data_IF_829002715356
#
_entry.id   IF_829002715356
#
_cell.length_a   1.000
_cell.length_b   1.000
_cell.length_c   1.000
_cell.angle_alpha   90.00
_cell.angle_beta   90.00
_cell.angle_gamma   90.00
#
_symmetry.space_group_name_H-M   'P 1'
#
loop_
_entity.id
_entity.type
_entity.pdbx_description
1 polymer ?
#
# COMPACT_ATOMS: atom_id res chain seq x y z
N UNK A 1 -45.84 22.67 -7.99
CA UNK A 1 -46.13 21.19 -8.31
C UNK A 1 -45.89 21.43 -9.47
N UNK A 2 -44.83 20.72 -10.14
CA UNK A 2 -44.78 19.74 -11.64
C UNK A 2 -43.49 18.76 -10.99
N UNK A 3 -43.60 17.92 -11.34
CA UNK A 3 -42.24 16.60 -10.99
C UNK A 3 -41.43 16.73 -12.04
N UNK A 4 -40.63 16.29 -11.88
CA UNK A 4 -39.37 15.83 -13.25
C UNK A 4 -38.67 14.39 -12.72
N UNK A 5 -38.94 13.46 -12.98
CA UNK A 5 -37.90 12.49 -12.05
C UNK A 5 -36.87 11.90 -13.35
N UNK A 6 -35.53 11.51 -12.90
CA UNK A 6 -34.40 10.66 -13.14
C UNK A 6 -33.18 10.44 -13.18
N UNK A 7 -33.17 9.69 -12.10
CA UNK A 7 -32.36 8.67 -11.68
C UNK A 7 -31.92 7.69 -11.75
N UNK A 8 -31.90 6.83 -12.28
CA UNK A 8 -31.86 5.10 -12.67
C UNK A 8 -31.05 4.45 -13.97
N UNK A 9 -29.69 4.29 -13.67
CA UNK A 9 -28.74 3.58 -14.98
C UNK A 9 -27.61 3.05 -13.67
N UNK A 10 -27.78 1.32 -13.85
CA UNK A 10 -27.72 0.39 -13.83
C UNK A 10 -28.13 -0.81 -13.46
N UNK A 11 -29.10 -1.21 -13.96
CA UNK A 11 -29.24 -3.16 -13.81
C UNK A 11 -29.95 -3.25 -15.28
N UNK A 12 -29.60 -5.56 -15.42
CA UNK A 12 -30.00 -5.69 -16.05
C UNK A 12 -28.67 -5.98 -16.88
N UNK A 13 -27.91 -7.26 -17.28
CA UNK A 13 -28.46 -8.40 -17.19
C UNK A 13 -27.87 -9.64 -17.24
N UNK A 14 -28.45 -11.10 -16.13
CA UNK A 14 -28.50 -12.69 -16.43
C UNK A 14 -29.74 -12.90 -15.44
N UNK A 15 -30.35 -13.63 -16.58
CA UNK A 15 -31.42 -14.42 -16.46
C UNK A 15 -31.37 -15.49 -17.16
N UNK A 16 -31.15 -16.47 -16.22
CA UNK A 16 -31.86 -18.18 -15.92
C UNK A 16 -31.37 -18.94 -17.36
N UNK A 17 -30.81 -19.82 -16.88
CA UNK A 17 -30.53 -21.39 -17.68
C UNK A 17 -30.74 -22.20 -15.96
N UNK A 18 -31.64 -23.15 -16.35
CA UNK A 18 -31.63 -24.12 -15.16
C UNK A 18 -30.90 -25.54 -15.58
N UNK A 19 -30.05 -26.31 -15.07
CA UNK A 19 -29.99 -27.69 -14.87
C UNK A 19 -29.73 -28.28 -14.01
N UNK A 20 -30.82 -29.30 -13.82
CA UNK A 20 -30.73 -30.00 -12.67
C UNK A 20 -29.97 -31.49 -12.99
N UNK A 21 -29.33 -32.10 -11.98
CA UNK A 21 -28.88 -33.14 -11.99
C UNK A 21 -27.57 -33.54 -10.54
N UNK A 22 -28.54 -34.27 -9.50
CA UNK A 22 -28.22 -35.50 -9.13
C UNK A 22 -27.18 -36.25 -8.79
N UNK A 23 -26.71 -36.74 -7.60
CA UNK A 23 -25.75 -37.19 -6.69
C UNK A 23 -25.51 -38.30 -7.80
N UNK A 24 -24.56 -39.13 -7.57
CA UNK A 24 -23.48 -40.26 -7.22
C UNK A 24 -22.82 -40.08 -6.23
N UNK A 25 -22.76 -40.24 -4.88
CA UNK A 25 -21.30 -41.50 -4.19
C UNK A 25 -20.92 -42.70 -4.71
N UNK A 26 -19.75 -42.55 -4.99
CA UNK A 26 -19.15 -44.24 -4.69
C UNK A 26 -17.92 -43.75 -3.98
N UNK A 27 -17.73 -44.79 -2.51
CA UNK A 27 -16.81 -44.74 -1.60
C UNK A 27 -15.71 -45.79 -2.19
N UNK A 28 -14.60 -45.70 -1.84
CA UNK A 28 -13.34 -46.54 -1.87
C UNK A 28 -12.66 -45.69 -0.24
N UNK A 29 -12.38 -46.61 0.50
CA UNK A 29 -11.51 -46.63 1.94
C UNK A 29 -10.40 -47.39 1.29
N UNK A 30 -9.01 -46.49 1.99
CA UNK A 30 -7.73 -47.54 1.83
C UNK A 30 -7.07 -46.66 3.41
N UNK A 31 -7.47 -47.16 4.82
CA UNK A 31 -6.43 -46.76 5.18
C UNK A 31 -5.26 -47.43 5.65
N UNK A 32 -4.03 -46.77 6.11
CA UNK A 32 -2.64 -46.58 6.21
C UNK A 32 -1.64 -47.87 6.78
N UNK A 33 -0.89 -47.95 6.24
CA UNK A 33 0.73 -48.96 6.94
C UNK A 33 1.67 -48.09 7.14
N UNK A 34 1.79 -48.08 8.65
CA UNK A 34 2.92 -47.68 9.67
C UNK A 34 4.27 -48.64 9.68
N UNK A 35 5.63 -47.98 8.84
CA UNK A 35 6.45 -48.36 9.08
C UNK A 35 7.65 -47.55 9.37
N UNK A 36 7.98 -46.89 10.51
CA UNK A 36 9.08 -47.37 11.22
C UNK A 36 10.93 -46.11 11.15
N UNK A 37 10.96 -45.93 11.85
CA UNK A 37 12.21 -44.56 11.67
C UNK A 37 13.70 -45.34 11.79
N UNK A 38 14.32 -44.35 10.97
CA UNK A 38 16.02 -45.12 11.66
C UNK A 38 16.98 -43.71 11.36
N UNK A 39 17.58 -43.30 12.02
CA UNK A 39 18.31 -42.02 12.25
C UNK A 39 19.88 -42.35 10.90
N UNK A 40 19.70 -41.29 10.28
CA UNK A 40 21.15 -41.23 9.31
C UNK A 40 21.75 -40.06 9.41
N UNK A 41 23.17 -39.59 9.19
CA UNK A 41 24.01 -38.36 9.84
C UNK A 41 24.15 -37.54 8.46
N UNK A 42 24.12 -36.27 9.21
CA UNK A 42 24.55 -34.94 8.46
C UNK A 42 25.85 -35.29 7.57
N UNK A 43 25.88 -34.68 6.27
CA UNK A 43 27.32 -33.70 6.06
C UNK A 43 26.60 -32.98 4.24
N UNK A 44 27.10 -32.15 3.81
CA UNK A 44 26.22 -30.96 3.27
C UNK A 44 26.23 -30.89 2.13
N UNK A 45 24.83 -30.26 1.99
CA UNK A 45 24.04 -29.46 0.56
C UNK A 45 25.41 -28.61 -0.04
N UNK A 46 26.02 -28.94 -1.12
CA UNK A 46 26.38 -27.89 -1.95
C UNK A 46 25.24 -27.36 -2.66
N UNK A 47 25.57 -26.16 -2.83
CA UNK A 47 24.99 -24.54 -3.33
C UNK A 47 25.01 -25.02 -4.92
N UNK A 48 23.44 -25.65 -5.24
CA UNK A 48 23.67 -25.10 -7.05
C UNK A 48 23.21 -23.88 -7.29
N UNK A 49 24.05 -23.37 -8.06
CA UNK A 49 23.98 -22.37 -8.96
C UNK A 49 23.06 -22.70 -10.14
N UNK A 50 22.66 -21.58 -10.79
CA UNK A 50 21.83 -21.34 -11.95
C UNK A 50 22.85 -21.35 -12.56
N UNK A 51 22.33 -21.88 -14.56
CA UNK A 51 23.18 -21.74 -15.12
C UNK A 51 23.29 -20.21 -16.10
N UNK A 52 24.64 -19.90 -16.01
CA UNK A 52 25.58 -18.48 -16.15
C UNK A 52 25.21 -18.33 -17.82
N UNK A 53 24.83 -16.96 -18.28
CA UNK A 53 24.63 -16.79 -19.75
C UNK A 53 25.69 -16.37 -20.33
N UNK A 54 26.82 -17.42 -21.26
CA UNK A 54 27.80 -17.20 -22.04
C UNK A 54 28.16 -16.13 -22.71
N UNK A 55 28.88 -14.88 -22.32
CA UNK A 55 29.07 -14.04 -22.84
C UNK A 55 30.82 -14.96 -24.00
N UNK A 56 30.08 -14.69 -24.95
CA UNK A 56 31.67 -14.81 -26.07
C UNK A 56 32.10 -13.42 -26.17
N UNK A 57 33.29 -13.43 -25.91
CA UNK A 57 34.02 -12.51 -26.07
C UNK A 57 34.35 -12.43 -27.36
N UNK A 58 34.27 -11.14 -28.05
CA UNK A 58 35.15 -10.91 -29.28
C UNK A 58 36.13 -9.93 -28.95
N UNK A 59 37.01 -9.85 -29.51
CA UNK A 59 38.16 -8.83 -29.28
C UNK A 59 38.35 -7.34 -29.54
N UNK A 60 38.82 -6.71 -28.94
CA UNK A 60 38.26 -5.17 -28.67
C UNK A 60 39.13 -4.64 -30.27
N UNK A 61 38.30 -4.47 -31.22
CA UNK A 61 38.81 -3.37 -32.13
C UNK A 61 39.25 -1.94 -31.90
N UNK A 62 40.20 -1.30 -31.65
CA UNK A 62 40.56 0.10 -30.97
C UNK A 62 39.92 1.17 -32.33
N UNK A 63 39.03 2.01 -31.83
CA UNK A 63 39.60 3.38 -32.26
C UNK A 63 38.34 4.30 -32.05
N UNK A 64 38.58 5.21 -31.49
CA UNK A 64 37.39 6.30 -30.98
C UNK A 64 37.47 7.19 -29.75
N UNK A 65 38.32 7.82 -29.30
CA UNK A 65 38.11 8.64 -27.95
C UNK A 65 36.34 9.16 -28.33
N UNK A 66 35.74 8.27 -27.88
CA UNK A 66 34.51 8.93 -27.13
C UNK A 66 34.48 10.18 -26.27
N UNK A 67 34.47 11.26 -26.85
CA UNK A 67 34.62 12.78 -25.99
C UNK A 67 33.81 12.50 -24.76
N UNK A 68 34.24 13.30 -23.60
CA UNK A 68 34.11 12.84 -22.22
C UNK A 68 32.16 13.04 -22.32
N UNK A 69 31.42 13.77 -23.10
CA UNK A 69 29.91 13.85 -22.70
C UNK A 69 29.43 12.17 -23.58
N UNK A 70 30.02 11.73 -24.46
CA UNK A 70 29.71 10.42 -25.26
C UNK A 70 29.77 9.41 -24.04
N UNK A 71 30.66 9.39 -23.12
CA UNK A 71 30.94 8.86 -22.43
C UNK A 71 29.91 8.85 -20.60
N UNK A 72 29.51 10.19 -20.70
CA UNK A 72 28.53 10.67 -19.67
C UNK A 72 27.06 10.04 -20.09
N UNK A 73 26.93 10.21 -21.39
CA UNK A 73 25.24 9.54 -22.28
C UNK A 73 24.82 8.02 -21.97
N UNK A 74 26.29 7.31 -22.55
CA UNK A 74 26.43 6.13 -22.01
C UNK A 74 26.01 6.02 -20.45
N UNK A 75 27.16 5.58 -19.88
CA UNK A 75 26.64 5.77 -17.98
C UNK A 75 25.07 6.24 -18.03
N UNK A 76 24.30 7.10 -18.36
CA UNK A 76 23.79 7.38 -18.01
C UNK A 76 22.26 6.70 -18.68
N UNK A 77 22.35 6.33 -19.81
CA UNK A 77 22.00 5.41 -20.47
C UNK A 77 21.62 3.94 -19.88
N UNK A 78 22.82 3.33 -19.47
CA UNK A 78 23.13 2.68 -18.69
C UNK A 78 22.45 2.51 -17.50
N UNK A 79 22.37 3.27 -17.01
CA UNK A 79 21.47 3.82 -15.63
C UNK A 79 20.55 4.06 -15.31
N UNK A 80 19.67 4.09 -16.60
CA UNK A 80 18.57 4.10 -16.20
C UNK A 80 17.89 2.60 -16.53
N UNK A 81 16.03 2.58 -15.23
CA UNK A 81 15.35 1.79 -15.19
C UNK A 81 14.10 1.81 -15.38
N UNK A 82 13.30 0.75 -15.59
CA UNK A 82 12.19 0.29 -16.17
C UNK A 82 11.70 -0.50 -15.32
N UNK A 83 11.24 -0.08 -14.10
CA UNK A 83 10.49 -1.08 -12.94
C UNK A 83 9.56 -2.08 -13.44
N UNK A 84 9.49 -3.30 -13.37
CA UNK A 84 8.96 -4.67 -14.00
C UNK A 84 8.53 -4.72 -15.12
N UNK A 85 9.59 -4.07 -16.20
CA UNK A 85 9.43 -4.49 -17.73
C UNK A 85 8.77 -5.92 -17.89
N UNK A 86 9.00 -6.99 -17.44
CA UNK A 86 8.83 -8.32 -18.24
C UNK A 86 7.39 -8.44 -17.55
N UNK A 87 6.82 -7.72 -16.27
CA UNK A 87 5.48 -8.30 -15.80
C UNK A 87 4.48 -6.62 -15.69
N UNK A 88 4.37 -5.99 -16.92
CA UNK A 88 3.59 -4.66 -16.37
C UNK A 88 2.31 -5.07 -16.48
N UNK A 89 1.69 -4.03 -14.76
CA UNK A 89 0.31 -4.46 -14.69
C UNK A 89 -0.41 -3.13 -14.54
N UNK A 90 0.45 -2.07 -14.81
CA UNK A 90 -0.13 -0.57 -14.54
C UNK A 90 0.72 0.71 -15.08
N UNK A 91 0.44 1.68 -14.52
CA UNK A 91 1.12 2.91 -15.18
C UNK A 91 2.76 2.28 -14.64
N UNK A 92 3.59 3.15 -15.34
CA UNK A 92 5.12 3.07 -15.26
C UNK A 92 5.61 4.39 -14.92
N UNK A 93 6.83 4.47 -14.49
CA UNK A 93 7.35 6.08 -14.20
C UNK A 93 8.67 5.52 -15.29
N UNK A 94 8.51 6.51 -16.27
CA UNK A 94 9.87 6.81 -17.35
C UNK A 94 10.42 8.22 -16.58
N UNK A 95 11.98 7.85 -16.59
CA UNK A 95 12.40 9.23 -16.08
C UNK A 95 12.66 9.70 -17.23
N UNK A 96 12.47 11.56 -17.02
CA UNK A 96 12.92 12.65 -17.84
C UNK A 96 14.08 13.27 -18.08
N UNK A 97 15.14 12.52 -16.82
CA UNK A 97 16.48 12.95 -16.92
C UNK A 97 17.09 11.80 -16.14
N UNK A 98 18.90 11.61 -16.32
CA UNK A 98 19.59 10.19 -15.72
C UNK A 98 20.87 11.38 -15.42
N UNK A 99 21.83 10.62 -14.89
CA UNK A 99 22.51 10.49 -14.61
C UNK A 99 23.56 12.00 -15.10
N UNK A 100 24.11 12.99 -14.48
CA UNK A 100 24.71 13.38 -15.55
C UNK A 100 24.21 14.95 -15.92
N UNK A 101 23.17 15.55 -15.46
CA UNK A 101 22.52 16.44 -15.60
C UNK A 101 21.88 16.06 -17.28
N UNK A 102 21.53 14.19 -17.55
CA UNK A 102 21.36 14.26 -18.93
C UNK A 102 19.37 14.47 -19.21
N UNK A 103 18.56 14.61 -20.39
CA UNK A 103 17.42 14.82 -20.87
C UNK A 103 17.47 13.49 -21.63
N UNK A 104 16.20 12.42 -21.09
CA UNK A 104 15.56 11.47 -21.80
C UNK A 104 14.24 11.57 -22.36
N UNK A 105 14.13 11.46 -23.31
CA UNK A 105 13.07 11.19 -23.72
C UNK A 105 12.47 9.98 -24.66
N UNK A 106 11.19 9.60 -24.38
CA UNK A 106 11.02 8.05 -25.13
C UNK A 106 10.11 8.03 -26.22
N UNK A 107 10.10 6.93 -26.67
CA UNK A 107 9.44 6.27 -27.64
C UNK A 107 9.07 4.63 -27.89
N UNK A 108 7.12 4.45 -27.78
CA UNK A 108 7.17 3.20 -28.05
C UNK A 108 6.81 2.81 -29.34
N UNK A 109 6.95 1.71 -29.48
CA UNK A 109 7.05 0.99 -30.80
C UNK A 109 5.23 1.02 -31.14
N UNK A 110 4.51 0.53 -29.82
CA UNK A 110 3.17 0.47 -29.66
C UNK A 110 2.55 1.43 -28.68
N UNK A 111 2.10 2.76 -28.86
CA UNK A 111 1.59 3.57 -28.50
C UNK A 111 0.38 3.59 -27.88
N UNK A 112 -0.31 2.74 -28.51
CA UNK A 112 -1.76 2.63 -27.88
C UNK A 112 -1.84 1.43 -26.51
N UNK A 113 -0.42 0.45 -26.12
CA UNK A 113 -0.22 0.07 -25.29
C UNK A 113 0.38 0.69 -24.39
N UNK A 114 1.49 1.37 -24.65
CA UNK A 114 2.38 2.34 -23.09
C UNK A 114 2.38 3.38 -24.40
N UNK A 115 2.00 4.36 -23.61
CA UNK A 115 2.70 5.43 -24.01
C UNK A 115 4.10 6.24 -23.96
N UNK A 116 4.55 7.30 -24.75
CA UNK A 116 5.84 7.81 -24.09
C UNK A 116 6.23 8.35 -22.66
N UNK A 117 4.69 8.57 -21.97
CA UNK A 117 4.94 9.19 -20.58
C UNK A 117 4.55 7.74 -19.81
N UNK A 118 4.41 6.62 -20.08
CA UNK A 118 4.06 5.78 -19.19
C UNK A 118 2.69 5.27 -18.59
N UNK A 119 1.88 5.85 -19.48
CA UNK A 119 0.38 5.57 -19.36
C UNK A 119 0.20 4.32 -20.18
N UNK A 120 -0.19 3.10 -19.21
CA UNK A 120 -0.28 1.75 -20.15
C UNK A 120 -2.15 1.19 -20.14
N UNK A 121 -2.14 1.10 -21.18
CA UNK A 121 -3.82 0.11 -21.55
C UNK A 121 -3.55 -0.87 -22.18
N UNK A 122 -3.90 -1.76 -20.96
CA UNK A 122 -3.57 -3.36 -20.94
C UNK A 122 -4.69 -4.45 -21.67
N UNK A 123 -4.03 -5.13 -22.37
CA UNK A 123 -5.02 -6.12 -23.07
C UNK A 123 -6.02 -6.60 -22.46
N UNK A 124 -7.21 -7.01 -22.99
CA UNK A 124 -8.92 -7.31 -22.74
C UNK A 124 -7.88 -8.46 -21.75
N UNK A 125 -9.62 -8.80 -21.27
CA UNK A 125 -9.17 -10.41 -20.04
C UNK A 125 -9.23 -11.70 -20.68
N UNK A 126 -8.48 -12.50 -20.98
CA UNK A 126 -8.20 -14.14 -21.80
C UNK A 126 -7.68 -13.56 -22.92
N UNK A 127 -7.09 -11.81 -23.47
CA UNK A 127 -5.79 -12.14 -24.25
C UNK A 127 -4.67 -12.27 -24.09
N UNK A 128 -3.46 -12.47 -24.99
CA UNK A 128 -2.40 -13.11 -24.95
C UNK A 128 -1.88 -11.67 -24.67
N UNK A 129 -0.81 -11.84 -23.61
CA UNK A 129 0.00 -10.59 -22.96
C UNK A 129 0.67 -9.67 -24.34
N UNK A 130 1.09 -8.46 -24.62
CA UNK A 130 1.48 -7.45 -25.45
C UNK A 130 3.24 -7.38 -25.22
N UNK A 131 3.21 -7.38 -26.17
CA UNK A 131 5.23 -7.17 -25.59
C UNK A 131 5.42 -5.38 -26.50
N UNK A 132 6.15 -4.85 -25.76
CA UNK A 132 6.02 -3.38 -26.07
C UNK A 132 7.73 -3.54 -26.58
N UNK A 133 8.41 -2.47 -27.45
CA UNK A 133 9.83 -2.03 -27.34
C UNK A 133 9.87 -0.73 -27.18
N UNK A 134 10.04 -0.03 -25.84
CA UNK A 134 10.13 1.46 -25.29
C UNK A 134 12.27 2.04 -26.15
N UNK A 135 12.27 2.83 -26.38
CA UNK A 135 13.39 3.51 -26.71
C UNK A 135 13.62 4.63 -25.92
N UNK A 136 14.25 4.91 -25.13
CA UNK A 136 14.73 5.68 -24.59
C UNK A 136 16.15 6.51 -25.50
N UNK A 137 15.94 8.07 -25.80
CA UNK A 137 17.07 8.65 -25.54
C UNK A 137 17.36 9.44 -25.17
N UNK A 138 18.91 9.50 -24.65
CA UNK A 138 19.83 10.07 -23.56
C UNK A 138 20.49 11.19 -24.49
N UNK A 139 20.12 12.66 -24.28
CA UNK A 139 21.03 13.59 -24.50
C UNK A 139 21.72 14.81 -22.98
N UNK A 140 23.22 14.73 -23.72
CA UNK A 140 23.67 15.67 -22.84
C UNK A 140 24.37 17.21 -24.58
N UNK A 141 23.76 17.86 -24.28
CA UNK A 141 24.34 18.59 -25.35
C UNK A 141 24.16 18.14 -26.95
N UNK A 142 25.19 18.44 -27.64
CA UNK A 142 25.17 17.34 -28.73
C UNK A 142 25.36 16.12 -28.66
N UNK A 143 25.82 15.58 -27.53
CA UNK A 143 25.83 13.93 -27.57
C UNK A 143 24.27 13.10 -27.33
N UNK A 144 24.22 12.57 -27.70
CA UNK A 144 23.28 11.66 -27.44
C UNK A 144 23.36 10.06 -27.92
N UNK A 145 22.83 9.13 -27.42
CA UNK A 145 22.39 7.74 -27.10
C UNK A 145 21.26 7.28 -26.93
N UNK A 146 21.09 5.58 -27.38
CA UNK A 146 19.79 5.26 -27.02
C UNK A 146 19.97 4.04 -26.39
N UNK A 147 18.78 3.81 -25.60
CA UNK A 147 18.63 2.24 -24.30
C UNK A 147 17.17 1.73 -25.71
N UNK A 148 17.11 0.69 -24.80
CA UNK A 148 15.95 -0.06 -25.25
C UNK A 148 15.16 -0.67 -24.43
N UNK A 149 14.18 -1.16 -24.29
CA UNK A 149 13.78 -1.78 -23.18
C UNK A 149 12.99 -2.47 -23.86
N UNK A 150 12.58 -3.57 -23.49
CA UNK A 150 11.25 -5.05 -23.73
C UNK A 150 10.52 -4.98 -22.67
N UNK A 151 9.29 -5.13 -23.15
CA UNK A 151 8.12 -5.13 -21.99
C UNK A 151 7.20 -6.54 -22.32
N UNK A 152 6.29 -6.68 -21.08
CA UNK A 152 5.70 -7.78 -21.85
C UNK A 152 4.24 -7.12 -20.66
N UNK A 153 3.18 -6.27 -21.39
CA UNK A 153 2.49 -5.79 -20.60
C UNK A 153 0.83 -7.09 -20.49
N UNK A 154 0.61 -7.60 -19.03
CA UNK A 154 -0.05 -8.04 -18.70
C UNK A 154 -1.94 -8.36 -19.33
N UNK A 155 -2.35 -9.04 -19.89
CA UNK A 155 -3.53 -8.44 -19.91
C UNK A 155 -4.53 -8.36 -18.82
N UNK A 156 -5.83 -7.96 -18.33
CA UNK A 156 -6.70 -7.67 -17.77
C UNK A 156 -6.93 -8.42 -16.73
N UNK A 157 -6.76 -8.47 -15.90
CA UNK A 157 -7.75 -9.73 -14.80
C UNK A 157 -8.87 -9.98 -15.26
N UNK A 158 -9.36 -11.30 -14.65
CA UNK A 158 -11.45 -11.16 -14.37
C UNK A 158 -11.96 -10.71 -13.20
N UNK A 159 -12.54 -9.57 -13.44
CA UNK A 159 -13.63 -8.48 -11.41
C UNK A 159 -14.42 -9.42 -11.30
N UNK A 160 -14.00 -9.86 -10.15
CA UNK A 160 -14.81 -10.63 -9.17
C UNK A 160 -15.62 -10.09 -8.01
N UNK A 161 -16.68 -10.57 -7.61
CA UNK A 161 -17.36 -9.90 -6.38
C UNK A 161 -16.12 -9.93 -4.76
N UNK A 162 -16.42 -9.21 -4.12
CA UNK A 162 -15.17 -9.24 -2.64
C UNK A 162 -16.31 -10.36 -1.71
N UNK A 163 -15.48 -10.79 -1.33
CA UNK A 163 -16.63 -12.09 -0.53
C UNK A 163 -15.74 -12.69 0.57
N UNK A 164 -14.93 -11.15 1.25
CA UNK A 164 -14.08 -11.63 2.27
C UNK A 164 -13.27 -10.61 2.63
N UNK A 165 -12.23 -10.24 3.49
CA UNK A 165 -11.56 -9.51 4.07
C UNK A 165 -9.64 -9.71 4.70
N UNK A 166 -9.16 -9.45 4.30
CA UNK A 166 -8.10 -9.56 4.49
C UNK A 166 -7.64 -8.21 5.87
N UNK A 167 -6.82 -8.68 6.62
CA UNK A 167 -6.40 -7.26 8.12
C UNK A 167 -5.50 -7.68 7.93
N UNK A 168 -4.54 -6.35 7.45
CA UNK A 168 -2.90 -6.48 7.93
C UNK A 168 -3.04 -5.59 9.33
N UNK A 169 -2.22 -5.77 9.81
CA UNK A 169 -1.98 -5.09 11.38
C UNK A 169 -0.42 -5.74 12.39
N UNK A 170 -0.08 -4.79 13.09
CA UNK A 170 0.75 -5.17 14.14
C UNK A 170 0.28 -5.42 15.39
N UNK A 171 1.22 -5.67 16.33
CA UNK A 171 0.50 -6.26 17.43
C UNK A 171 0.97 -5.38 18.63
N UNK A 172 1.66 -4.39 18.73
CA UNK A 172 2.36 -3.56 19.37
C UNK A 172 3.45 -3.70 20.03
N UNK A 173 4.60 -2.43 20.47
CA UNK A 173 5.88 -2.14 20.83
C UNK A 173 5.96 -2.98 22.61
N UNK A 174 4.99 -3.71 23.30
CA UNK A 174 5.05 -4.62 24.40
C UNK A 174 5.64 -6.03 24.32
N UNK A 175 5.93 -6.09 22.58
CA UNK A 175 7.08 -7.78 22.12
C UNK A 175 8.01 -7.06 21.26
N UNK A 176 8.77 -8.54 21.74
CA UNK A 176 10.16 -8.24 20.84
C UNK A 176 9.74 -8.54 19.14
N UNK A 177 8.70 -9.69 19.16
CA UNK A 177 8.47 -9.56 17.56
C UNK A 177 7.18 -8.57 16.96
N UNK A 178 6.07 -8.04 18.28
CA UNK A 178 4.94 -7.13 17.81
C UNK A 178 5.30 -5.98 16.85
N UNK A 179 6.48 -5.37 16.43
CA UNK A 179 6.79 -4.68 15.32
C UNK A 179 6.95 -5.44 14.04
N UNK A 180 6.29 -6.31 13.98
CA UNK A 180 6.42 -6.81 12.59
C UNK A 180 4.59 -6.67 12.04
N UNK A 181 4.52 -7.29 10.32
CA UNK A 181 3.87 -7.82 9.87
C UNK A 181 2.67 -8.87 9.89
N UNK A 182 1.67 -8.60 10.38
CA UNK A 182 0.51 -9.94 10.72
C UNK A 182 -0.60 -9.98 9.82
N UNK A 183 -1.02 -11.05 9.57
CA UNK A 183 -2.36 -10.91 8.72
C UNK A 183 -3.44 -12.18 9.72
N UNK A 184 -5.03 -11.46 9.13
CA UNK A 184 -5.97 -11.99 9.85
C UNK A 184 -6.75 -11.88 8.60
N UNK A 185 -7.75 -12.94 8.53
CA UNK A 185 -9.04 -13.52 7.92
C UNK A 185 -10.08 -13.87 8.32
N UNK A 186 -10.89 -12.72 7.11
CA UNK A 186 -12.59 -12.37 8.00
C UNK A 186 -13.04 -14.04 7.75
N UNK A 187 -14.32 -14.42 8.94
CA UNK A 187 -14.90 -15.44 8.50
C UNK A 187 -15.97 -15.44 7.65
N UNK A 188 -15.45 -15.55 6.46
CA UNK A 188 -16.70 -15.79 5.15
C UNK A 188 -16.63 -13.96 4.73
N UNK A 189 -17.65 -13.31 4.41
CA UNK A 189 -18.00 -12.04 4.08
C UNK A 189 -18.85 -11.54 5.43
N UNK A 190 -17.59 -11.57 6.48
CA UNK A 190 -18.39 -10.97 7.53
C UNK A 190 -16.97 -9.52 8.08
N UNK A 191 -17.23 -8.31 8.33
CA UNK A 191 -16.04 -7.91 8.45
C UNK A 191 -15.82 -7.40 10.05
N UNK A 192 -16.55 -8.33 10.69
CA UNK A 192 -16.66 -8.15 12.42
C UNK A 192 -15.57 -9.45 12.65
N UNK A 193 -15.73 -10.42 12.26
CA UNK A 193 -15.07 -11.54 13.17
C UNK A 193 -14.23 -12.39 12.07
N UNK A 194 -12.46 -12.29 12.86
CA UNK A 194 -11.37 -13.00 11.87
C UNK A 194 -10.74 -14.08 12.57
N UNK A 195 -10.22 -14.55 11.61
CA UNK A 195 -9.06 -16.09 12.14
C UNK A 195 -7.36 -14.80 11.98
N UNK A 196 -6.79 -15.23 12.71
CA UNK A 196 -5.45 -14.95 12.33
C UNK A 196 -4.88 -15.81 12.07
N UNK A 197 -4.31 -15.58 10.82
CA UNK A 197 -3.15 -16.23 9.73
C UNK A 197 -1.88 -16.63 10.00
N UNK A 198 -1.34 -17.54 9.73
CA UNK A 198 0.37 -17.99 10.16
C UNK A 198 0.40 -18.19 11.24
N UNK A 199 -0.91 -18.79 11.91
CA UNK A 199 -0.81 -19.40 13.40
C UNK A 199 -0.54 -18.26 14.12
N UNK A 200 -1.13 -17.00 13.98
CA UNK A 200 -0.70 -15.45 14.81
C UNK A 200 0.87 -15.34 14.76
N UNK A 201 2.05 -15.59 13.73
CA UNK A 201 3.06 -15.94 14.21
C UNK A 201 3.05 -14.44 12.31
N UNK A 202 4.63 -13.47 12.88
CA UNK A 202 4.96 -12.85 11.25
C UNK A 202 4.76 -13.11 9.96
N UNK A 203 3.65 -12.99 8.93
CA UNK A 203 3.82 -12.97 7.75
C UNK A 203 5.12 -12.08 7.25
N UNK A 204 5.40 -10.89 7.28
CA UNK A 204 6.40 -10.17 6.95
C UNK A 204 7.30 -9.68 8.23
N UNK A 205 9.06 -10.12 7.74
CA UNK A 205 9.26 -9.21 8.69
C UNK A 205 9.92 -8.61 8.22
N UNK A 206 11.05 -7.28 8.93
CA UNK A 206 11.75 -6.37 8.61
C UNK A 206 13.26 -6.91 8.53
N UNK A 207 14.19 -6.57 7.62
CA UNK A 207 15.78 -7.13 7.54
C UNK A 207 16.09 -5.56 7.67
N UNK A 208 15.77 -4.92 7.47
CA UNK A 208 16.31 -3.01 6.96
C UNK A 208 15.88 -1.79 8.06
N UNK A 209 16.38 -1.17 7.62
CA UNK A 209 16.15 0.25 8.71
C UNK A 209 16.19 -0.21 10.40
N UNK A 210 15.79 0.13 10.83
CA UNK A 210 15.48 0.04 11.93
C UNK A 210 14.99 -1.28 12.89
N UNK A 211 14.57 -2.02 11.74
CA UNK A 211 13.88 -3.66 11.56
C UNK A 211 12.59 -3.94 12.49
N UNK A 212 12.61 -3.10 12.64
CA UNK A 212 10.65 -2.48 13.49
C UNK A 212 9.80 -2.20 12.57
N UNK A 213 8.44 -3.07 11.85
CA UNK A 213 8.01 -2.13 10.93
C UNK A 213 6.46 -2.49 11.69
N UNK A 214 5.54 -1.13 11.51
CA UNK A 214 4.32 -0.29 12.24
C UNK A 214 3.67 -0.23 10.88
N UNK A 215 2.21 -0.08 11.50
CA UNK A 215 1.07 0.49 10.74
C UNK A 215 1.28 -0.07 9.20
N UNK A 216 1.13 -1.75 9.19
CA UNK A 216 0.67 -2.24 7.82
C UNK A 216 -0.34 -1.32 6.66
N UNK A 217 -0.01 -0.80 5.71
CA UNK A 217 -0.95 -0.55 4.74
C UNK A 217 -0.71 -1.46 3.69
N UNK A 218 -1.67 -2.03 3.62
CA UNK A 218 -2.09 -2.80 1.75
C UNK A 218 -3.02 -2.06 0.80
N UNK A 219 -2.62 -1.68 -0.34
CA UNK A 219 -3.76 -1.20 -1.55
C UNK A 219 -3.72 -2.22 -2.62
N UNK A 220 -4.54 -2.63 -3.13
CA UNK A 220 -4.74 -3.13 -4.26
C UNK A 220 -4.61 -1.97 -5.80
N UNK A 221 -3.93 -2.44 -7.06
CA UNK A 221 -3.87 -1.60 -7.93
C UNK A 221 -5.48 -1.81 -8.37
N UNK A 222 -5.44 -0.21 -9.17
CA UNK A 222 -6.68 -0.21 -9.52
C UNK A 222 -7.27 -0.99 -10.68
N UNK A 223 -6.23 -1.80 -11.28
CA UNK A 223 -6.63 -3.08 -12.23
C UNK A 223 -7.03 -4.45 -11.61
N UNK A 224 -6.84 -4.66 -10.02
CA UNK A 224 -7.16 -5.45 -9.09
C UNK A 224 -5.97 -5.96 -9.10
N UNK A 225 -4.94 -6.74 -9.69
CA UNK A 225 -4.18 -7.93 -9.72
C UNK A 225 -2.95 -7.70 -9.49
N UNK A 226 -2.75 -6.80 -8.52
CA UNK A 226 -1.22 -6.18 -7.97
C UNK A 226 -1.41 -6.18 -6.79
N UNK A 227 -0.56 -5.91 -5.69
CA UNK A 227 -1.03 -5.18 -4.24
C UNK A 227 0.74 -4.87 -3.82
N UNK A 228 0.20 -3.72 -3.18
CA UNK A 228 1.52 -2.92 -2.65
C UNK A 228 1.20 -3.16 -1.01
N UNK A 229 2.12 -3.92 -0.30
CA UNK A 229 1.82 -3.26 1.24
C UNK A 229 3.45 -2.21 1.27
N UNK A 230 2.80 -1.36 2.51
CA UNK A 230 3.71 -0.09 2.94
C UNK A 230 4.10 -0.17 4.31
N UNK A 231 5.18 0.11 5.03
CA UNK A 231 4.73 0.12 6.41
C UNK A 231 5.75 1.71 6.89
N UNK A 232 5.82 1.59 8.45
CA UNK A 232 6.67 2.27 8.83
C UNK A 232 8.00 1.41 9.50
N UNK A 233 9.10 1.63 9.14
CA UNK A 233 10.18 1.37 9.52
C UNK A 233 10.56 2.69 10.82
N UNK A 234 10.27 1.04 12.15
CA UNK A 234 10.34 1.98 13.25
C UNK A 234 10.21 1.09 14.72
N UNK A 235 11.66 0.57 14.97
CA UNK A 235 11.64 -0.11 16.34
C UNK A 235 11.63 0.30 17.62
N UNK A 236 10.46 0.98 18.17
CA UNK A 236 10.26 1.46 19.29
C UNK A 236 10.33 0.55 20.82
N UNK A 237 10.07 -0.67 20.51
CA UNK A 237 10.86 -1.96 21.04
C UNK A 237 11.90 -1.93 22.19
N UNK A 238 11.89 -1.57 23.36
CA UNK A 238 13.41 -1.83 24.44
C UNK A 238 13.94 -0.17 24.29
N UNK A 239 13.71 0.90 23.55
CA UNK A 239 14.05 1.97 24.17
C UNK A 239 13.13 2.82 24.44
N UNK A 240 12.04 2.90 23.81
CA UNK A 240 10.94 3.55 24.35
C UNK A 240 10.96 5.07 24.40
N UNK A 241 11.85 5.56 24.01
CA UNK A 241 11.96 7.11 23.17
C UNK A 241 11.46 7.98 22.36
N UNK A 242 10.52 8.03 22.27
CA UNK A 242 9.23 8.21 21.74
C UNK A 242 9.82 10.47 20.76
N UNK A 243 10.32 11.16 21.90
CA UNK A 243 11.14 11.85 21.60
C UNK A 243 12.12 12.13 20.33
N UNK A 244 13.03 11.54 20.75
CA UNK A 244 14.43 10.85 19.42
C UNK A 244 13.53 10.20 18.17
N UNK A 245 12.49 9.54 18.11
CA UNK A 245 12.11 9.02 17.10
C UNK A 245 11.14 9.74 16.12
N UNK A 246 10.97 10.67 16.56
CA UNK A 246 10.38 11.43 16.37
C UNK A 246 11.27 12.95 15.74
N UNK A 247 12.57 13.10 16.14
CA UNK A 247 13.41 14.20 15.38
C UNK A 247 14.69 13.27 14.86
N UNK A 248 14.59 12.78 15.18
CA UNK A 248 15.59 12.14 14.42
C UNK A 248 15.51 9.93 13.55
N UNK A 249 14.13 9.99 13.90
CA UNK A 249 13.60 8.82 12.92
C UNK A 249 13.54 8.66 11.72
N UNK A 250 13.24 7.05 11.51
CA UNK A 250 13.55 6.56 10.11
C UNK A 250 13.15 7.97 8.95
N UNK A 251 13.70 7.96 7.97
CA UNK A 251 13.23 8.80 6.63
C UNK A 251 12.76 7.94 5.89
N UNK A 252 12.65 7.02 5.86
CA UNK A 252 12.24 5.60 4.98
C UNK A 252 11.03 4.84 5.23
N UNK A 253 9.97 4.17 4.28
CA UNK A 253 9.00 3.22 4.21
C UNK A 253 9.56 2.22 3.73
N UNK A 254 9.14 1.17 4.04
CA UNK A 254 9.01 -0.30 4.13
C UNK A 254 8.01 -0.90 2.81
N UNK A 255 8.62 -1.24 1.90
CA UNK A 255 7.28 -2.12 0.61
C UNK A 255 7.67 -3.13 0.58
N UNK A 256 6.98 -3.97 -0.30
CA UNK A 256 6.62 -5.35 -1.09
C UNK A 256 5.32 -5.39 -1.34
N UNK A 257 5.88 -6.21 -2.57
CA UNK A 257 4.35 -6.24 -3.40
C UNK A 257 3.86 -7.77 -3.39
N UNK A 258 2.77 -8.28 -3.94
CA UNK A 258 2.77 -8.98 -4.36
C UNK A 258 2.05 -9.55 -5.26
N UNK A 259 1.25 -10.33 -6.62
CA UNK A 259 0.12 -10.72 -7.03
C UNK A 259 -0.57 -11.44 -6.43
N UNK A 260 -0.56 -11.96 -5.34
CA UNK A 260 -1.88 -13.67 -4.90
C UNK A 260 -1.78 -13.13 -3.64
N UNK A 261 -1.58 -11.83 -2.45
CA UNK A 261 -1.41 -11.97 -1.55
C UNK A 261 -0.86 -12.44 -0.54
N UNK A 262 0.11 -14.04 -1.29
CA UNK A 262 0.97 -15.09 -0.10
C UNK A 262 2.32 -14.52 -0.49
N UNK A 263 2.60 -14.80 -1.98
CA UNK A 263 3.92 -14.84 -2.23
C UNK A 263 4.34 -13.22 -2.12
N UNK A 264 5.23 -12.42 -1.48
CA UNK A 264 5.57 -11.05 -1.19
C UNK A 264 6.92 -11.19 -1.67
N UNK A 265 7.49 -10.11 -2.80
CA UNK A 265 8.45 -9.95 -2.95
C UNK A 265 9.34 -9.40 -1.70
N UNK A 266 11.00 -9.44 -1.96
CA UNK A 266 11.99 -8.96 -0.88
C UNK A 266 11.31 -7.86 -0.54
N UNK A 267 11.96 -7.40 1.01
CA UNK A 267 11.88 -5.86 0.97
C UNK A 267 12.81 -4.83 0.78
N UNK A 268 11.53 -4.01 0.73
CA UNK A 268 12.56 -2.63 -0.20
C UNK A 268 12.41 -1.56 1.34
N UNK A 269 13.62 -1.10 0.95
CA UNK A 269 13.61 0.38 2.21
C UNK A 269 13.94 1.60 1.62
N UNK A 270 12.65 2.08 1.26
CA UNK A 270 12.60 3.26 0.42
C UNK A 270 12.42 4.60 0.86
N UNK A 271 13.38 5.59 0.55
CA UNK A 271 13.62 6.89 1.47
C UNK A 271 12.34 7.74 0.73
N UNK A 272 11.41 8.44 1.14
CA UNK A 272 10.35 9.44 0.48
C UNK A 272 10.04 10.66 1.37
N UNK A 273 11.30 11.13 2.84
CA UNK A 273 10.92 12.36 3.03
C UNK A 273 12.00 13.56 3.07
N UNK A 274 12.06 14.44 3.19
CA UNK A 274 12.68 15.27 2.70
C UNK A 274 14.21 15.35 4.07
N UNK A 275 15.39 16.30 3.70
CA UNK A 275 16.34 15.88 4.38
C UNK A 275 15.82 16.42 6.32
N UNK A 276 15.10 17.09 6.10
CA UNK A 276 14.86 18.62 7.17
C UNK A 276 13.46 17.64 8.17
N UNK A 277 12.97 16.31 7.28
CA UNK A 277 12.27 15.89 8.12
C UNK A 277 12.73 14.93 9.35
N UNK A 278 12.00 14.65 10.67
CA UNK A 278 12.35 13.98 11.60
C UNK A 278 11.50 12.60 11.76
N UNK A 279 10.94 12.42 10.91
CA UNK A 279 10.52 10.98 10.96
C UNK A 279 9.57 10.76 9.70
N UNK A 280 9.04 9.76 8.94
CA UNK A 280 8.03 9.11 8.40
C UNK A 280 7.06 8.28 9.02
N UNK A 281 6.12 7.92 9.27
CA UNK A 281 5.08 7.60 10.01
C UNK A 281 3.64 7.34 9.47
N UNK A 282 3.23 5.90 9.50
CA UNK A 282 1.88 5.45 9.34
C UNK A 282 1.92 5.82 7.86
N UNK A 283 2.50 5.13 6.44
CA UNK A 283 2.68 5.23 5.14
C UNK A 283 1.20 5.07 4.98
N UNK A 284 0.91 5.45 4.53
CA UNK A 284 -0.74 5.23 3.45
C UNK A 284 -0.62 5.44 1.98
N UNK A 285 -1.31 4.61 0.98
CA UNK A 285 -1.63 4.93 -0.29
C UNK A 285 -3.02 5.26 -0.81
N UNK A 286 -3.20 5.93 -1.85
CA UNK A 286 -4.86 6.31 -2.62
C UNK A 286 -4.68 6.24 -4.09
N UNK A 287 -4.72 5.57 -5.01
CA UNK A 287 -4.66 5.67 -6.56
C UNK A 287 -5.61 7.36 -7.21
N UNK A 288 -4.86 8.05 -7.47
CA UNK A 288 -5.52 9.57 -8.02
C UNK A 288 -5.51 8.76 -9.37
N UNK A 289 -6.72 8.73 -10.28
CA UNK A 289 -7.10 8.39 -11.34
C UNK A 289 -7.15 9.98 -12.06
N UNK A 290 -7.01 10.99 -12.21
CA UNK A 290 -6.44 12.41 -12.49
C UNK A 290 -4.58 12.36 -12.40
N UNK A 291 -3.94 11.37 -12.38
CA UNK A 291 -2.42 11.61 -13.01
C UNK A 291 -2.44 10.35 -13.09
N UNK A 292 -3.11 9.35 -12.40
CA UNK A 292 -2.68 7.72 -12.85
C UNK A 292 -1.39 7.38 -12.39
N UNK A 293 -1.87 7.90 -11.19
CA UNK A 293 -0.09 7.68 -10.07
C UNK A 293 -1.16 7.56 -8.69
N UNK A 294 -0.47 6.27 -7.47
CA UNK A 294 -0.58 6.48 -6.13
C UNK A 294 -0.45 8.00 -5.76
N UNK A 295 -1.02 8.25 -4.56
CA UNK A 295 -0.48 9.57 -3.69
C UNK A 295 -0.41 8.15 -2.51
N UNK A 296 0.76 8.83 -2.01
CA UNK A 296 1.32 8.17 -0.62
C UNK A 296 1.57 9.29 0.08
N UNK A 297 0.67 8.76 1.74
CA UNK A 297 0.61 10.45 2.42
C UNK A 297 1.19 9.34 3.75
N UNK A 298 1.92 10.24 4.75
CA UNK A 298 2.28 9.87 6.05
C UNK A 298 2.64 10.94 7.11
N UNK A 299 2.59 11.17 8.19
CA UNK A 299 2.71 11.86 9.15
C UNK A 299 4.50 12.30 9.29
N UNK A 300 5.02 13.66 9.75
CA UNK A 300 6.09 14.04 9.59
C UNK A 300 6.53 15.12 10.06
N UNK A 301 7.58 15.65 11.33
CA UNK A 301 7.66 16.51 12.27
C UNK A 301 8.95 17.45 10.77
N UNK A 302 8.60 18.52 10.81
CA UNK A 302 9.50 19.15 10.17
C UNK A 302 10.08 20.24 10.38
N UNK A 303 11.61 20.49 10.07
CA UNK A 303 12.51 21.44 11.11
C UNK A 303 12.91 22.38 10.05
N UNK A 304 13.17 23.78 10.14
CA UNK A 304 13.64 24.94 9.71
C UNK A 304 15.34 24.33 9.08
N UNK A 305 15.75 25.34 8.41
CA UNK A 305 16.98 24.68 7.80
C UNK A 305 17.79 25.13 8.65
N UNK A 306 17.46 26.24 9.29
CA UNK A 306 18.58 26.55 10.43
C UNK A 306 18.37 25.50 12.32
N UNK A 307 17.82 25.08 11.81
CA UNK A 307 17.73 23.93 12.96
C UNK A 307 18.24 22.74 12.49
N UNK A 308 19.35 22.35 12.23
CA UNK A 308 19.88 20.95 11.46
C UNK A 308 19.85 20.18 11.93
N UNK A 309 19.70 20.33 14.09
CA UNK A 309 19.93 19.16 14.53
C UNK A 309 18.69 18.78 15.34
N UNK A 310 17.23 19.52 15.00
CA UNK A 310 16.35 19.45 15.32
C UNK A 310 15.89 19.60 16.50
N UNK A 311 16.26 20.77 17.09
CA UNK A 311 16.41 21.32 18.84
C UNK A 311 14.66 21.50 18.64
N UNK A 312 14.44 22.60 17.60
CA UNK A 312 13.19 23.38 17.77
C UNK A 312 11.93 22.30 17.96
N UNK A 313 10.98 22.76 19.07
CA UNK A 313 9.57 22.00 19.17
C UNK A 313 9.13 22.39 17.85
N UNK A 314 8.58 21.24 16.98
CA UNK A 314 7.54 21.01 15.54
C UNK A 314 6.41 20.17 16.20
N UNK A 315 5.55 19.99 15.07
CA UNK A 315 4.92 18.97 15.39
C UNK A 315 5.07 18.00 13.36
N UNK A 316 4.05 17.31 13.88
CA UNK A 316 3.54 16.14 12.82
C UNK A 316 2.48 16.72 11.51
N UNK A 317 3.07 17.34 10.21
CA UNK A 317 2.06 17.03 9.57
C UNK A 317 2.12 16.29 8.71
N UNK A 318 0.80 15.90 8.02
CA UNK A 318 0.81 15.38 6.57
C UNK A 318 1.17 15.73 5.17
N UNK A 319 2.18 14.71 4.65
CA UNK A 319 2.87 14.73 3.92
C UNK A 319 2.56 13.96 3.37
N UNK A 320 2.88 13.97 1.25
CA UNK A 320 2.42 13.01 0.36
C UNK A 320 3.73 13.31 -0.53
N UNK A 321 3.33 11.90 -0.99
CA UNK A 321 4.58 12.20 -2.45
C UNK A 321 3.46 10.93 -3.63
N UNK A 322 4.06 11.36 -5.00
CA UNK A 322 3.13 10.50 -5.83
C UNK A 322 4.34 9.68 -6.38
N UNK A 323 3.71 8.54 -6.64
CA UNK A 323 4.60 7.23 -7.71
C UNK A 323 3.31 6.27 -8.44
N UNK A 324 4.30 5.98 -9.72
CA UNK A 324 3.31 4.74 -9.78
C UNK A 324 3.95 3.91 -10.25
N UNK A 325 5.15 3.16 -8.94
CA UNK A 325 5.64 1.92 -9.28
C UNK A 325 5.97 1.57 -7.80
N UNK A 326 5.89 2.42 -6.52
CA UNK A 326 6.78 2.49 -5.77
C UNK A 326 8.05 2.06 -5.07
N UNK A 327 8.85 2.26 -6.10
CA UNK A 327 10.36 2.52 -6.50
C UNK A 327 10.98 3.81 -6.74
N UNK A 328 9.83 4.88 -7.65
CA UNK A 328 10.41 6.14 -7.53
C UNK A 328 9.15 7.17 -7.19
N UNK A 329 9.46 8.27 -6.63
CA UNK A 329 8.54 9.03 -5.52
C UNK A 329 8.99 10.50 -5.93
N UNK A 330 8.05 10.98 -6.46
CA UNK A 330 8.09 13.01 -6.30
C UNK A 330 8.91 13.58 -5.28
N UNK A 331 9.36 14.73 -5.71
CA UNK A 331 9.59 15.21 -4.26
C UNK A 331 8.27 15.31 -3.56
N UNK A 332 8.15 14.73 -2.03
CA UNK A 332 7.11 15.12 -0.97
C UNK A 332 6.86 16.92 -0.77
N UNK A 333 5.42 16.78 -0.22
CA UNK A 333 4.43 17.94 -0.26
C UNK A 333 3.89 18.00 1.22
N UNK A 334 3.66 18.96 1.52
CA UNK A 334 2.27 18.90 2.77
C UNK A 334 1.26 18.94 1.91
N UNK A 335 0.31 17.80 2.80
CA UNK A 335 -1.03 17.66 2.52
C UNK A 335 -1.70 18.37 3.28
N UNK A 336 -1.67 18.46 4.65
CA UNK A 336 -2.48 19.01 6.14
C UNK A 336 -1.49 19.02 7.04
N UNK A 337 -1.81 20.70 7.23
CA UNK A 337 -1.25 21.56 8.49
C UNK A 337 -2.07 22.57 8.61
N UNK A 338 -3.01 22.02 10.23
CA UNK A 338 -4.18 22.78 10.74
C UNK A 338 -3.09 23.68 12.07
N UNK A 339 -1.93 23.61 11.97
CA UNK A 339 -1.13 24.49 12.82
C UNK A 339 -1.17 23.27 13.95
N UNK A 340 -1.31 22.44 14.09
CA UNK A 340 -0.87 21.39 15.26
C UNK A 340 -0.91 20.17 15.02
N UNK A 341 -0.58 19.30 15.77
CA UNK A 341 0.01 17.98 15.40
C UNK A 341 -1.05 16.87 14.69
N UNK A 342 -0.88 16.54 13.68
CA UNK A 342 -1.70 15.40 13.16
C UNK A 342 -1.04 14.04 12.74
N UNK A 343 -1.64 12.85 12.73
CA UNK A 343 -1.13 11.56 12.30
C UNK A 343 -2.10 10.93 11.79
N UNK A 344 -1.98 9.68 11.29
CA UNK A 344 -2.75 8.47 10.74
C UNK A 344 -3.65 9.23 10.00
N UNK A 345 -3.27 9.39 9.10
CA UNK A 345 -4.39 9.67 8.08
C UNK A 345 -4.84 8.42 7.35
N UNK A 346 -6.47 8.04 7.07
CA UNK A 346 -6.56 7.12 5.77
C UNK A 346 -7.47 8.02 5.03
N UNK A 347 -7.79 7.06 3.52
CA UNK A 347 -8.50 8.07 2.66
C UNK A 347 -9.62 7.17 2.23
N UNK A 348 -11.25 6.97 1.98
CA UNK A 348 -11.76 6.77 1.08
C UNK A 348 -13.00 7.45 0.08
N UNK A 349 -13.21 7.01 -0.66
CA UNK A 349 -14.33 7.96 -1.74
C UNK A 349 -15.72 7.36 -2.24
N UNK A 350 -16.65 7.98 -2.06
CA UNK A 350 -17.95 8.13 -2.47
C UNK A 350 -18.61 8.93 -3.30
N UNK A 351 -18.42 8.44 -4.47
CA UNK A 351 -19.44 9.43 -5.33
C UNK A 351 -19.35 10.77 -5.77
N UNK A 352 -17.32 10.60 -6.01
CA UNK A 352 -16.52 11.44 -6.33
C UNK A 352 -15.96 12.40 -5.58
N UNK A 353 -16.14 11.97 -4.01
CA UNK A 353 -15.96 12.84 -2.93
C UNK A 353 -14.83 11.64 -2.25
N UNK A 354 -13.82 12.13 -1.85
CA UNK A 354 -13.01 11.82 -1.05
C UNK A 354 -12.61 12.18 0.28
N UNK A 355 -13.07 11.35 1.24
CA UNK A 355 -13.09 11.74 2.88
C UNK A 355 -12.03 11.44 3.38
N UNK A 356 -11.23 12.37 4.14
CA UNK A 356 -10.26 12.00 4.51
C UNK A 356 -10.49 11.89 6.47
N UNK A 357 -9.70 10.77 7.10
CA UNK A 357 -10.10 10.41 8.56
C UNK A 357 -8.45 10.82 9.18
N UNK A 358 -8.38 11.72 9.80
CA UNK A 358 -7.44 11.94 10.57
C UNK A 358 -7.39 12.27 12.13
N UNK A 359 -6.20 11.35 12.79
CA UNK A 359 -5.98 12.03 14.16
C UNK A 359 -5.71 12.97 14.48
N UNK A 360 -6.19 13.09 15.88
CA UNK A 360 -5.71 14.57 15.81
C UNK A 360 -4.89 14.81 17.00
N UNK A 361 -3.94 14.82 17.01
CA UNK A 361 -2.74 14.60 18.52
C UNK A 361 -2.82 15.74 19.93
N UNK A 362 -3.27 16.65 19.89
CA UNK A 362 -3.89 17.70 20.49
C UNK A 362 -4.29 16.67 22.09
N UNK A 363 -4.31 17.41 23.07
CA UNK A 363 -4.44 16.56 24.50
C UNK A 363 -6.00 17.17 24.45
N UNK A 364 -6.75 16.41 24.92
CA UNK A 364 -8.24 15.99 25.13
C UNK A 364 -8.32 17.12 26.40
N UNK A 365 -8.86 18.64 26.02
CA UNK A 365 -8.75 19.70 26.95
C UNK A 365 -10.35 20.67 26.25
N UNK A 366 -10.35 21.27 27.98
CA UNK A 366 -11.50 22.33 27.35
C UNK A 366 -11.41 23.01 25.58
N UNK A 367 -10.07 23.37 25.60
CA UNK A 367 -10.25 24.23 24.15
C UNK A 367 -9.70 23.11 22.85
N UNK A 368 -9.58 22.08 23.35
CA UNK A 368 -9.79 20.68 22.69
C UNK A 368 -10.27 19.39 22.58
N UNK A 369 -11.99 19.68 22.62
CA UNK A 369 -12.40 18.97 23.45
C UNK A 369 -12.88 17.66 22.59
N UNK A 370 -12.21 17.46 20.93
CA UNK A 370 -12.25 16.68 20.45
C UNK A 370 -10.59 15.75 19.98
N UNK A 371 -9.73 16.31 20.71
CA UNK A 371 -8.31 16.15 20.74
C UNK A 371 -8.24 15.04 21.31
N UNK A 372 -7.44 13.80 20.39
CA UNK A 372 -7.01 12.68 20.87
C UNK A 372 -8.15 11.54 20.13
N UNK A 373 -9.26 12.27 19.10
CA UNK A 373 -10.28 11.88 18.40
C UNK A 373 -10.13 11.74 17.07
N UNK A 374 -10.48 11.14 16.27
CA UNK A 374 -10.62 11.14 14.58
C UNK A 374 -11.60 12.30 14.03
N UNK A 375 -10.27 13.08 13.17
CA UNK A 375 -11.62 14.25 12.43
C UNK A 375 -12.00 13.78 10.70
N UNK A 376 -13.07 14.13 10.43
CA UNK A 376 -13.12 13.41 8.98
C UNK A 376 -13.59 14.92 8.37
N UNK A 377 -13.21 14.93 6.83
CA UNK A 377 -13.13 16.28 6.74
C UNK A 377 -13.16 15.28 5.03
N UNK A 378 -13.44 16.29 4.10
CA UNK A 378 -14.29 15.91 2.49
C UNK A 378 -13.36 16.83 1.67
N UNK A 379 -13.27 16.38 0.03
CA UNK A 379 -12.83 17.09 -0.98
C UNK A 379 -13.57 16.36 -1.94
N UNK A 380 -13.66 17.12 -3.22
CA UNK A 380 -13.60 16.37 -4.46
C UNK A 380 -12.11 16.48 -5.18
N UNK A 381 -10.89 17.06 -4.68
CA UNK A 381 -9.53 16.70 -5.04
C UNK A 381 -8.94 16.02 -3.72
N UNK A 382 -8.33 14.66 -4.13
CA UNK A 382 -7.28 14.28 -3.34
C UNK A 382 -6.25 14.96 -2.51
N UNK A 383 -5.87 15.42 -3.58
CA UNK A 383 -4.25 16.54 -3.26
C UNK A 383 -4.67 17.89 -3.08
N UNK A 384 -6.02 18.26 -2.83
CA UNK A 384 -6.41 19.51 -2.43
C UNK A 384 -5.90 19.78 -0.51
N UNK A 385 -5.28 20.78 -0.20
CA UNK A 385 -4.74 20.81 1.10
C UNK A 385 -6.18 21.57 1.82
N UNK A 386 -7.21 22.02 0.96
CA UNK A 386 -8.47 22.30 1.48
C UNK A 386 -9.45 21.35 1.51
N UNK A 387 -9.18 20.73 2.74
CA UNK A 387 -10.80 19.99 2.95
C UNK A 387 -11.23 20.20 3.66
N UNK A 388 -13.23 19.65 3.49
CA UNK A 388 -13.92 20.89 4.23
C UNK A 388 -14.41 20.01 5.35
N UNK A 389 -14.52 20.21 6.76
CA UNK A 389 -14.18 19.75 7.92
C UNK A 389 -15.86 18.94 7.79
N UNK A 390 -15.83 17.87 7.80
CA UNK A 390 -17.55 17.32 7.83
C UNK A 390 -17.69 16.71 9.49
N UNK A 391 -16.88 16.10 10.09
CA UNK A 391 -16.72 15.68 11.42
C UNK A 391 -15.98 15.98 12.77
N UNK A 392 -15.74 15.83 13.65
CA UNK A 392 -14.57 15.73 14.84
C UNK A 392 -15.22 14.78 15.83
N UNK A 393 -14.32 14.09 17.01
CA UNK A 393 -14.57 13.57 18.28
C UNK A 393 -15.00 12.53 17.88
N UNK A 394 -14.94 11.75 16.34
CA UNK A 394 -14.95 10.55 16.11
C UNK A 394 -14.66 9.24 16.80
N UNK A 395 -15.43 8.31 17.37
CA UNK A 395 -14.99 7.08 18.46
C UNK A 395 -15.31 7.96 19.83
N UNK A 396 -15.54 9.21 19.82
CA UNK A 396 -15.80 9.52 21.22
C UNK A 396 -17.27 9.27 22.08
N UNK A 397 -17.41 8.53 22.68
CA UNK A 397 -18.48 8.25 23.55
C UNK A 397 -18.84 9.12 24.77
N UNK A 398 -20.13 9.23 24.62
CA UNK A 398 -21.12 10.05 26.01
C UNK A 398 -20.90 9.24 27.42
N UNK A 399 -20.07 8.61 27.48
CA UNK A 399 -20.10 7.40 28.20
C UNK A 399 -19.28 6.09 28.01
N UNK A 400 -18.58 5.54 29.46
CA UNK A 400 -17.53 4.30 29.82
C UNK A 400 -17.77 3.71 28.50
N UNK A 401 -19.12 3.27 27.81
CA UNK A 401 -19.48 2.12 27.33
C UNK A 401 -19.65 2.41 26.05
N UNK A 402 -19.53 3.28 25.11
CA UNK A 402 -20.52 4.26 23.96
C UNK A 402 -19.61 4.63 23.08
N UNK A 403 -17.98 4.50 23.46
CA UNK A 403 -16.92 4.43 22.20
C UNK A 403 -15.74 4.66 23.02
N UNK A 404 -14.26 4.89 22.37
CA UNK A 404 -13.09 4.84 22.63
C UNK A 404 -12.55 6.41 23.96
N UNK A 405 -11.99 5.71 24.45
CA UNK A 405 -11.10 6.75 25.78
C UNK A 405 -10.12 7.59 24.24
N UNK A 406 -9.77 7.04 23.80
CA UNK A 406 -8.87 8.13 22.88
C UNK A 406 -8.60 7.01 21.54
N UNK A 407 -8.08 7.49 20.60
CA UNK A 407 -8.02 6.56 18.90
C UNK A 407 -7.14 7.03 18.43
N UNK A 408 -6.31 5.73 17.49
CA UNK A 408 -5.26 6.48 16.45
C UNK A 408 -5.82 5.69 15.29
N UNK A 409 -5.21 5.34 14.42
CA UNK A 409 -4.73 4.90 12.94
C UNK A 409 -6.43 4.41 12.70
N UNK A 410 -6.69 5.33 11.80
CA UNK A 410 -8.43 4.35 11.62
C UNK A 410 -7.93 3.83 10.54
N UNK A 411 -8.89 2.96 10.18
CA UNK A 411 -9.16 2.03 8.65
C UNK A 411 -10.46 2.04 8.54
N UNK A 412 -10.77 2.58 7.17
CA UNK A 412 -11.88 2.66 6.73
C UNK A 412 -11.98 1.84 5.38
N UNK A 413 -13.30 1.67 5.58
CA UNK A 413 -13.65 0.27 4.33
C UNK A 413 -14.83 0.18 4.10
N UNK A 414 -15.30 0.00 2.97
CA UNK A 414 -16.90 -0.69 2.57
C UNK A 414 -17.48 -2.37 3.04
N UNK A 415 -18.21 -2.04 3.07
CA UNK A 415 -19.07 -3.56 3.34
C UNK A 415 -19.62 -3.84 1.82
N UNK A 416 -18.88 -5.27 2.19
CA UNK A 416 -18.69 -6.01 0.64
C UNK A 416 -20.71 -6.66 0.86
N UNK A 417 -21.45 -6.39 2.19
CA UNK A 417 -23.01 -7.04 2.12
C UNK A 417 -23.84 -6.13 2.04
N UNK A 418 -23.20 -5.03 2.54
CA UNK A 418 -24.57 -3.96 3.07
C UNK A 418 -24.16 -2.81 2.39
N UNK A 419 -24.69 -1.54 2.33
CA UNK A 419 -24.69 -0.02 2.00
C UNK A 419 -24.75 0.80 3.15
N UNK A 420 -22.92 0.01 3.91
CA UNK A 420 -22.74 1.03 4.97
C UNK A 420 -21.25 1.24 4.71
N UNK A 421 -20.40 1.45 5.53
CA UNK A 421 -18.94 1.67 6.15
C UNK A 421 -18.73 0.98 7.22
N UNK A 422 -17.36 0.23 7.60
CA UNK A 422 -16.82 0.48 8.26
C UNK A 422 -15.53 1.50 8.85
N UNK A 423 -15.44 1.80 10.13
CA UNK A 423 -14.25 2.49 10.40
C UNK A 423 -13.53 1.54 11.46
N UNK A 424 -12.40 0.93 11.78
CA UNK A 424 -11.95 0.66 12.84
C UNK A 424 -10.78 1.44 13.20
N UNK A 425 -11.23 1.56 14.89
CA UNK A 425 -9.84 2.67 15.41
C UNK A 425 -9.32 2.14 16.50
N UNK A 426 -8.18 2.38 16.30
CA UNK A 426 -6.84 1.41 17.55
C UNK A 426 -7.25 2.63 19.02
N UNK A 427 -7.86 1.80 19.82
CA UNK A 427 -7.80 2.65 20.89
C UNK A 427 -6.41 2.32 21.40
N UNK A 428 -5.56 3.19 21.16
CA UNK A 428 -4.27 3.06 21.65
C UNK A 428 -4.18 2.97 23.40
N UNK A 429 -3.22 2.09 23.66
CA UNK A 429 -3.11 1.84 25.17
C UNK A 429 -4.12 1.32 25.95
N UNK A 430 -5.32 1.10 25.39
CA UNK A 430 -6.41 0.01 25.72
C UNK A 430 -6.24 -1.13 24.94
N UNK A 431 -7.60 -1.08 24.61
CA UNK A 431 -8.44 -2.40 23.98
C UNK A 431 -7.60 -3.43 22.68
N UNK A 432 -7.36 -1.93 21.40
CA UNK A 432 -6.94 -2.37 20.25
C UNK A 432 -7.56 -2.15 19.35
N UNK A 433 -8.10 -2.07 18.17
CA UNK A 433 -9.06 -1.62 17.40
C UNK A 433 -10.57 -2.12 17.82
N UNK A 434 -11.92 -1.19 17.88
CA UNK A 434 -13.33 -0.86 17.95
C UNK A 434 -13.59 -0.83 17.08
N UNK A 435 -14.06 -1.57 16.22
CA UNK A 435 -15.39 -1.30 14.88
C UNK A 435 -15.99 -0.11 15.12
N UNK A 436 -16.12 0.83 14.50
CA UNK A 436 -17.42 1.84 14.61
C UNK A 436 -18.42 1.82 12.74
N UNK A 437 -19.52 1.70 12.47
CA UNK A 437 -19.95 1.94 11.44
C UNK A 437 -20.75 3.07 11.36
N UNK A 438 -21.32 3.37 9.67
CA UNK A 438 -22.33 4.57 9.28
C UNK A 438 -22.51 3.89 7.96
N UNK A 439 -23.67 4.38 7.75
CA UNK A 439 -24.51 4.31 6.29
C UNK A 439 -24.28 5.29 5.37
N UNK A 440 -24.00 6.74 5.82
CA UNK A 440 -23.99 8.18 5.25
C UNK A 440 -22.46 8.67 5.63
N UNK A 441 -21.17 8.81 4.64
CA UNK A 441 -20.12 9.39 5.00
C UNK A 441 -20.29 10.87 5.23
N UNK A 442 -20.71 11.65 4.79
CA UNK A 442 -22.02 12.96 4.75
C UNK A 442 -22.23 13.32 6.12
N UNK A 443 -22.41 12.38 6.53
CA UNK A 443 -23.41 12.71 8.05
C UNK A 443 -22.07 13.08 9.22
N UNK A 444 -20.73 12.42 9.10
CA UNK A 444 -19.88 12.42 10.33
C UNK A 444 -20.33 11.19 11.29
N UNK A 445 -21.75 11.22 11.56
CA UNK A 445 -22.24 10.19 12.81
C UNK A 445 -21.51 8.62 12.07
N UNK A 446 -21.09 8.11 13.78
CA UNK A 446 -20.53 6.83 13.40
C UNK A 446 -20.66 6.14 14.94
N UNK A 447 -21.42 4.89 15.07
CA UNK A 447 -21.75 4.08 15.61
C UNK A 447 -20.71 2.71 16.12
N UNK A 448 -20.78 2.39 17.17
CA UNK A 448 -19.98 1.60 17.73
C UNK A 448 -20.86 0.61 17.29
N UNK A 449 -20.27 -0.60 16.56
CA UNK A 449 -20.28 -1.83 15.83
C UNK A 449 -20.42 -2.76 17.16
N UNK A 450 -21.61 -3.51 17.23
CA UNK A 450 -21.94 -4.75 18.01
C UNK A 450 -21.65 -6.17 17.24
N UNK A 451 -21.15 -7.01 18.33
CA UNK A 451 -20.81 -8.27 18.13
C UNK A 451 -19.71 -8.28 17.49
N UNK A 452 -18.28 -7.89 17.55
CA UNK A 452 -17.29 -8.38 16.52
C UNK A 452 -16.09 -9.25 17.85
N UNK A 453 -15.54 -9.80 16.88
CA UNK A 453 -14.08 -10.51 17.33
C UNK A 453 -12.70 -10.33 17.00
N UNK A 454 -12.34 -9.33 16.88
CA UNK A 454 -11.02 -9.08 16.45
C UNK A 454 -9.82 -10.10 16.60
N UNK A 455 -8.33 -10.29 16.47
CA UNK A 455 -7.19 -10.54 16.52
C UNK A 455 -7.32 -10.13 17.93
N UNK A 456 -6.35 -10.74 19.16
CA UNK A 456 -5.97 -10.69 20.30
C UNK A 456 -5.47 -9.07 20.87
N UNK A 457 -4.70 -8.25 19.66
CA UNK A 457 -3.93 -7.09 19.68
C UNK A 457 -3.69 -6.47 18.49
N UNK A 458 -4.79 -6.17 17.78
CA UNK A 458 -4.43 -5.51 16.34
C UNK A 458 -4.55 -3.92 16.44
N UNK A 459 -3.03 -3.46 16.14
CA UNK A 459 -3.01 -2.21 16.03
C UNK A 459 -3.09 -1.68 15.05
N UNK A 460 -3.18 -0.58 14.66
CA UNK A 460 -2.82 -0.04 13.87
C UNK A 460 -2.26 -0.78 12.32
N UNK A 461 -3.38 -0.41 11.29
CA UNK A 461 -3.27 -1.49 10.12
C UNK A 461 -4.29 -1.04 8.98
N UNK A 462 -4.55 -2.24 7.89
CA UNK A 462 -5.77 -1.88 7.15
C UNK A 462 -6.54 -3.19 6.97
N UNK A 463 -7.85 -3.00 6.31
CA UNK A 463 -8.63 -3.78 5.86
C UNK A 463 -8.83 -3.63 4.46
N UNK A 464 -8.41 -4.91 3.89
CA UNK A 464 -8.68 -4.82 1.91
C UNK A 464 -10.01 -6.37 1.96
N UNK A 465 -11.04 -5.56 1.16
CA UNK A 465 -11.62 -6.29 0.63
C UNK A 465 -10.90 -7.82 -0.36
N UNK A 466 -11.10 -8.77 -0.22
CA UNK A 466 -10.27 -10.17 -1.15
C UNK A 466 -11.64 -10.90 -1.52
N UNK A 467 -11.24 -11.38 -2.74
CA UNK A 467 -12.18 -12.27 -3.19
C UNK A 467 -12.03 -13.64 -2.82
N UNK A 468 -13.21 -14.70 -3.20
CA UNK A 468 -13.47 -16.11 -2.48
C UNK A 468 -12.28 -16.47 -2.69
N UNK A 469 -11.62 -16.55 -3.75
CA UNK A 469 -10.48 -17.24 -4.11
C UNK A 469 -9.02 -16.95 -3.35
N UNK A 470 -8.96 -15.82 -3.12
CA UNK A 470 -8.09 -14.56 -2.50
C UNK A 470 -7.92 -15.46 -1.09
N UNK A 471 -9.16 -15.57 -0.27
CA UNK A 471 -9.86 -15.48 1.02
C UNK A 471 -9.01 -16.71 1.29
N UNK A 472 -9.74 -17.53 0.37
CA UNK A 472 -9.59 -19.58 0.42
C UNK A 472 -7.89 -19.58 0.57
N UNK A 473 -7.15 -18.64 -0.61
CA UNK A 473 -5.92 -19.02 -0.83
C UNK A 473 -4.84 -18.69 0.41
N UNK A 474 -5.80 -17.32 0.95
CA UNK A 474 -4.63 -17.18 2.47
C UNK A 474 -4.64 -18.20 3.09
N UNK A 475 -6.32 -18.34 3.17
CA UNK A 475 -6.56 -19.77 4.58
C UNK A 475 -5.71 -20.84 4.54
N UNK A 476 -5.44 -21.40 2.98
CA UNK A 476 -4.68 -22.32 2.91
C UNK A 476 -3.22 -22.63 2.69
N UNK A 477 -2.75 -21.33 2.98
CA UNK A 477 -0.95 -21.12 1.84
C UNK A 477 -0.67 -20.63 3.09
N UNK A 478 -1.13 -19.86 3.91
CA UNK A 478 -0.63 -19.06 4.69
C UNK A 478 0.30 -20.10 6.36
#
# INVERSE_FOLDING_TARGET
MAKNPLTSRYRHALSRVALTSLLALSSTLITPAAASAEAGAAAPVHQRQAPGSTVVNAPPGHSGHSGPLARKVTEAAEALVVHHADDVRGNITLPTSGLHGTQVSWKSNKEKVVTPTGEVNRPEHGAEPASVKLTATVRLGRAKTKRRFDLTVRPLPEQKPKEGYLFSYFTGEGYSNGEQVYFAASQGNDALHWDELNGGEPVLTSTKGEQGVRDPFIIRSPQGDKFYLIATDLKIHGDGNWDEVQRHGSKHIEVWESTDLVHWSEQRHVRVAPDNAGNVWAPEAYYDESIGAYVVFWASKLYAADDPEHEADTYNRMMYATTRDFHTFSEPKVWKDPGHSVIDSTVVQEDGTYYRFTKDERSNSPDAPCGKYIVEEKSQQLRSQNYELVAECIGKGEGPDSGISRGEGPTVFASNTTDKWYMFIDEFGGRGYVPFETTDLESGEWRLAENYDLPDRPRHGTVLPVTKEELQRLRTNM
#
